data_IF_402104534658
#
_entry.id   IF_402104534658
#
_cell.length_a   1.000
_cell.length_b   1.000
_cell.length_c   1.000
_cell.angle_alpha   90.00
_cell.angle_beta   90.00
_cell.angle_gamma   90.00
#
_symmetry.space_group_name_H-M   'P 1'
#
loop_
_entity.id
_entity.type
_entity.pdbx_description
1 polymer ?
#
# COMPACT_ATOMS: atom_id res chain seq x y z
N UNK A 1 -5.82 17.49 -21.75
CA UNK A 1 -5.16 17.50 -23.14
C UNK A 1 -5.78 17.15 -24.62
N UNK A 2 -6.89 16.35 -24.51
CA UNK A 2 -7.85 15.82 -25.55
C UNK A 2 -7.66 16.68 -26.83
N UNK A 3 -8.50 17.68 -26.49
CA UNK A 3 -8.87 19.07 -27.75
C UNK A 3 -7.45 19.60 -27.96
N UNK A 4 -6.20 19.59 -27.14
CA UNK A 4 -5.05 20.58 -27.88
C UNK A 4 -4.76 19.40 -28.91
N UNK A 5 -4.64 17.84 -28.99
CA UNK A 5 -4.31 16.94 -29.82
C UNK A 5 -5.30 16.95 -31.02
N UNK A 6 -6.99 16.98 -31.09
CA UNK A 6 -7.26 17.21 -31.60
C UNK A 6 -7.49 18.31 -32.79
N UNK A 7 -7.13 19.28 -32.02
CA UNK A 7 -7.29 20.94 -32.46
C UNK A 7 -5.92 21.20 -33.75
N UNK A 8 -4.98 20.17 -33.34
CA UNK A 8 -3.75 20.46 -34.00
C UNK A 8 -3.46 18.73 -34.80
N UNK A 9 -4.46 18.36 -35.20
CA UNK A 9 -4.40 17.14 -36.44
C UNK A 9 -5.21 17.53 -37.50
N UNK A 10 -4.54 17.38 -38.61
CA UNK A 10 -5.11 17.94 -40.00
C UNK A 10 -6.26 16.88 -40.08
N UNK A 11 -7.34 17.11 -41.03
CA UNK A 11 -8.31 16.56 -41.11
C UNK A 11 -8.73 14.72 -41.70
N UNK A 12 -7.44 14.40 -42.67
CA UNK A 12 -6.87 13.33 -42.92
C UNK A 12 -6.04 12.77 -41.41
N UNK A 13 -5.76 12.76 -40.67
CA UNK A 13 -5.02 12.73 -39.88
C UNK A 13 -5.23 12.66 -37.83
N UNK A 14 -6.79 12.32 -37.50
CA UNK A 14 -6.76 12.60 -36.68
C UNK A 14 -6.67 11.27 -35.58
N UNK A 15 -6.49 11.57 -34.53
CA UNK A 15 -5.29 10.70 -33.40
C UNK A 15 -3.57 10.82 -33.70
N UNK A 16 -2.96 11.55 -34.82
CA UNK A 16 -1.91 11.35 -34.82
C UNK A 16 -1.14 11.89 -34.28
N UNK A 17 -1.53 13.02 -33.33
CA UNK A 17 -0.88 14.05 -32.55
C UNK A 17 -0.91 13.54 -31.47
N UNK A 18 -1.98 12.37 -30.95
CA UNK A 18 -2.07 11.88 -29.23
C UNK A 18 -0.94 10.32 -29.84
N UNK A 19 -1.07 10.13 -30.50
CA UNK A 19 0.12 8.72 -31.39
C UNK A 19 1.64 9.35 -31.05
N UNK A 20 1.96 10.43 -31.46
CA UNK A 20 2.86 10.53 -32.10
C UNK A 20 3.43 11.54 -30.68
N UNK A 21 2.61 12.23 -29.56
CA UNK A 21 2.74 12.60 -27.98
C UNK A 21 3.34 11.45 -27.30
N UNK A 22 2.79 10.67 -27.17
CA UNK A 22 2.80 9.30 -26.30
C UNK A 22 4.27 8.34 -26.58
N UNK A 23 4.18 8.27 -28.07
CA UNK A 23 5.69 7.62 -28.52
C UNK A 23 6.97 8.59 -28.05
N UNK A 24 6.42 10.11 -28.64
CA UNK A 24 7.94 10.63 -27.71
C UNK A 24 8.30 11.19 -26.28
N UNK A 25 7.11 10.33 -25.63
CA UNK A 25 7.66 10.75 -24.12
C UNK A 25 7.86 9.20 -23.60
N UNK A 26 7.85 8.32 -24.35
CA UNK A 26 8.32 6.52 -24.29
C UNK A 26 9.79 6.81 -24.72
N UNK A 27 10.10 7.25 -26.15
CA UNK A 27 11.24 7.58 -26.65
C UNK A 27 12.18 8.10 -25.44
N UNK A 28 11.67 9.00 -25.01
CA UNK A 28 11.82 10.52 -24.42
C UNK A 28 12.89 9.70 -22.91
N UNK A 29 11.79 9.02 -22.42
CA UNK A 29 12.19 8.33 -20.78
C UNK A 29 13.00 7.33 -21.02
N UNK A 30 12.77 6.18 -22.34
CA UNK A 30 13.92 5.31 -22.54
C UNK A 30 15.58 5.40 -22.83
N UNK A 31 15.26 6.87 -23.22
CA UNK A 31 16.75 7.48 -23.68
C UNK A 31 17.24 8.06 -22.44
N UNK A 32 16.39 8.41 -21.12
CA UNK A 32 16.78 8.51 -19.92
C UNK A 32 17.19 7.38 -19.15
N UNK A 33 16.96 6.50 -19.09
CA UNK A 33 17.06 5.10 -19.01
C UNK A 33 18.57 4.93 -19.35
N UNK A 34 18.28 4.68 -20.46
CA UNK A 34 19.66 4.10 -20.84
C UNK A 34 20.94 5.30 -20.75
N UNK A 35 20.86 6.27 -20.65
CA UNK A 35 21.51 7.38 -20.44
C UNK A 35 22.14 7.08 -18.71
N UNK A 36 21.27 7.32 -17.90
CA UNK A 36 21.19 7.35 -16.39
C UNK A 36 20.64 5.54 -15.81
N UNK A 37 21.61 4.68 -16.46
CA UNK A 37 20.92 3.30 -15.68
C UNK A 37 20.44 3.22 -14.12
N UNK A 38 21.39 4.05 -13.90
CA UNK A 38 21.37 3.91 -11.92
C UNK A 38 20.72 5.17 -11.23
N UNK A 39 20.05 6.11 -11.95
CA UNK A 39 18.67 7.02 -11.65
C UNK A 39 17.77 6.62 -11.19
N UNK A 40 16.95 6.78 -9.88
CA UNK A 40 16.11 6.19 -9.19
C UNK A 40 15.03 7.35 -9.52
N UNK A 41 13.67 6.62 -10.26
CA UNK A 41 12.40 7.44 -10.82
C UNK A 41 10.92 7.08 -10.28
N UNK A 42 10.85 8.76 -9.89
CA UNK A 42 9.34 8.49 -9.68
C UNK A 42 8.53 9.03 -10.79
N UNK A 43 7.46 8.35 -11.35
CA UNK A 43 6.35 8.87 -11.90
C UNK A 43 5.20 9.69 -10.86
N UNK A 44 5.30 10.95 -11.83
CA UNK A 44 4.01 11.36 -11.45
C UNK A 44 3.47 12.17 -12.34
N UNK A 45 1.94 12.06 -12.74
CA UNK A 45 1.06 13.30 -13.22
C UNK A 45 -0.25 13.36 -12.73
N UNK A 46 0.04 14.54 -11.59
CA UNK A 46 -0.73 15.19 -10.86
C UNK A 46 -1.19 13.89 -10.01
N UNK A 47 -0.47 12.81 -8.97
CA UNK A 47 -0.31 11.89 -8.74
C UNK A 47 -0.40 10.79 -9.45
N UNK A 48 -1.54 9.69 -9.80
CA UNK A 48 -1.66 8.40 -10.13
C UNK A 48 -2.40 8.73 -11.44
N UNK A 49 -2.71 9.36 -12.01
CA UNK A 49 -3.46 9.59 -13.60
C UNK A 49 -2.73 8.67 -14.18
N UNK A 50 -1.21 8.68 -14.47
CA UNK A 50 -0.57 7.53 -15.22
C UNK A 50 0.09 6.18 -14.44
N UNK A 51 -0.40 5.89 -13.50
CA UNK A 51 -0.31 4.59 -13.32
C UNK A 51 -0.59 3.22 -14.09
N UNK A 52 0.37 3.43 -15.29
CA UNK A 52 -0.59 1.84 -16.14
C UNK A 52 0.69 1.83 -16.66
N UNK A 53 0.82 0.32 -17.18
CA UNK A 53 1.67 -0.54 -17.96
C UNK A 53 3.08 -0.07 -18.46
N UNK A 54 2.94 0.98 -18.97
CA UNK A 54 3.96 1.67 -20.16
C UNK A 54 4.55 2.38 -18.79
N UNK A 55 4.04 3.03 -18.12
CA UNK A 55 5.08 3.84 -17.20
C UNK A 55 5.51 3.03 -15.91
N UNK A 56 5.05 1.68 -15.68
CA UNK A 56 5.43 1.05 -15.02
C UNK A 56 6.84 0.40 -15.25
N UNK A 57 6.77 -0.06 -16.24
CA UNK A 57 8.11 -0.60 -16.91
C UNK A 57 9.27 0.47 -17.23
N UNK A 58 8.88 1.74 -17.11
CA UNK A 58 10.31 2.77 -16.73
C UNK A 58 10.59 3.85 -16.05
N UNK A 59 9.24 3.15 -14.56
CA UNK A 59 9.82 3.48 -13.45
C UNK A 59 9.56 3.14 -11.83
N UNK A 60 10.74 3.63 -11.01
CA UNK A 60 10.44 2.31 -10.00
C UNK A 60 9.77 2.72 -9.32
N UNK A 61 9.02 3.36 -9.02
CA UNK A 61 7.89 3.89 -8.02
C UNK A 61 6.89 5.21 -8.40
N UNK A 62 5.43 5.61 -8.07
CA UNK A 62 5.06 5.93 -8.99
C UNK A 62 3.98 6.69 -7.66
N UNK A 63 3.57 7.76 -7.61
CA UNK A 63 3.33 8.73 -6.95
C UNK A 63 1.41 8.58 -6.90
N UNK A 64 0.51 8.07 -5.88
CA UNK A 64 -0.76 7.18 -6.05
C UNK A 64 -1.51 8.44 -6.13
N UNK A 65 -1.26 9.68 -5.75
CA UNK A 65 -2.47 10.80 -5.78
C UNK A 65 -2.09 11.73 -5.16
N UNK A 66 -2.69 12.92 -5.73
CA UNK A 66 -2.25 14.61 -4.71
C UNK A 66 -3.05 14.48 -3.57
N UNK A 67 -3.97 13.77 -3.73
CA UNK A 67 -4.78 13.97 -2.29
C UNK A 67 -4.35 13.05 -1.12
N UNK A 68 -3.17 13.35 -0.43
CA UNK A 68 -2.46 13.07 0.94
C UNK A 68 -3.34 13.24 2.19
N UNK A 69 -2.61 12.29 2.78
CA UNK A 69 -2.92 12.40 4.45
C UNK A 69 -4.12 11.86 4.75
N UNK A 70 -4.89 11.46 3.87
CA UNK A 70 -6.29 10.82 3.94
C UNK A 70 -6.45 9.47 4.55
N UNK A 71 -6.36 9.17 5.65
CA UNK A 71 -6.10 7.70 6.09
C UNK A 71 -7.23 6.75 5.68
N UNK A 72 -8.59 7.30 5.31
CA UNK A 72 -9.52 6.11 4.96
C UNK A 72 -9.57 6.07 2.82
N UNK A 73 -8.95 7.14 2.28
CA UNK A 73 -8.85 6.88 1.16
C UNK A 73 -7.50 6.53 0.85
N UNK A 74 -6.73 6.28 1.43
CA UNK A 74 -5.17 5.87 0.94
C UNK A 74 -5.26 4.38 1.88
N UNK A 75 -6.21 3.98 2.69
CA UNK A 75 -6.38 2.72 2.92
C UNK A 75 -7.16 1.86 1.53
N UNK A 76 -8.51 2.84 1.10
CA UNK A 76 -9.35 2.18 0.05
C UNK A 76 -8.68 1.74 -1.18
N UNK A 77 -7.95 3.31 -1.37
CA UNK A 77 -7.11 2.86 -2.68
C UNK A 77 -5.72 2.06 -2.85
N UNK A 78 -5.02 1.70 -1.62
CA UNK A 78 -3.79 1.29 -1.68
C UNK A 78 -4.74 -0.46 -1.54
N UNK A 79 -5.50 -1.05 -1.05
CA UNK A 79 -6.06 -1.78 -0.99
C UNK A 79 -6.72 -2.49 -2.90
N UNK A 80 -6.87 -1.21 -2.88
CA UNK A 80 -7.71 -1.61 -5.23
C UNK A 80 -6.79 -1.84 -6.28
N UNK A 81 -5.17 -1.24 -5.61
CA UNK A 81 -4.25 -0.79 -6.26
C UNK A 81 -3.36 -2.69 -6.47
N UNK A 82 -3.62 -2.85 -4.80
CA UNK A 82 -2.73 -4.63 -4.22
C UNK A 82 -3.32 -5.67 -5.11
N UNK A 83 -4.83 -5.57 -5.75
CA UNK A 83 -5.21 -6.02 -6.83
C UNK A 83 -4.70 -6.56 -8.32
N UNK A 84 -4.08 -5.15 -8.68
CA UNK A 84 -3.40 -5.07 -9.96
C UNK A 84 -1.70 -5.61 -10.17
N UNK A 85 -1.19 -4.45 -8.59
CA UNK A 85 0.53 -3.97 -8.99
C UNK A 85 0.88 -4.72 -7.64
N UNK A 86 1.87 -5.01 -7.25
CA UNK A 86 2.53 -4.87 -6.35
C UNK A 86 2.80 -3.25 -5.53
N UNK A 87 1.83 -3.37 -4.12
CA UNK A 87 1.77 -2.04 -3.60
C UNK A 87 3.19 -1.21 -3.41
N UNK A 88 4.26 -2.23 -3.37
CA UNK A 88 5.95 -1.55 -3.39
C UNK A 88 5.86 -0.73 -3.96
N UNK A 89 5.19 -0.19 -5.01
CA UNK A 89 5.47 0.55 -6.68
C UNK A 89 4.79 1.69 -6.27
N UNK A 90 3.89 1.84 -5.67
CA UNK A 90 2.99 3.31 -5.59
C UNK A 90 3.28 4.02 -3.82
N UNK A 91 4.27 5.17 -4.18
CA UNK A 91 4.43 6.26 -3.42
C UNK A 91 2.92 6.46 -2.17
N UNK A 92 2.94 6.38 -1.09
CA UNK A 92 2.34 7.75 -0.25
C UNK A 92 3.37 8.09 0.57
N UNK A 93 3.15 9.23 1.01
CA UNK A 93 3.30 9.78 2.44
C UNK A 93 2.63 10.08 3.54
N UNK A 94 3.13 9.87 4.64
CA UNK A 94 2.30 10.30 5.64
C UNK A 94 3.30 11.14 6.49
N UNK A 95 2.71 12.14 7.82
CA UNK A 95 2.43 13.53 8.18
C UNK A 95 2.40 13.43 9.26
N UNK A 96 1.75 12.14 9.98
CA UNK A 96 1.83 11.76 11.50
C UNK A 96 2.07 10.76 11.72
N UNK A 97 2.95 10.83 13.22
CA UNK A 97 3.76 9.29 13.10
C UNK A 97 3.22 8.83 14.58
N UNK A 98 2.10 8.42 14.22
CA UNK A 98 1.15 7.74 14.81
C UNK A 98 0.78 5.90 13.96
N UNK A 99 0.34 5.29 15.21
CA UNK A 99 0.71 3.66 14.56
C UNK A 99 -0.57 3.45 13.49
N UNK A 100 -1.71 4.34 13.65
CA UNK A 100 -3.18 4.55 12.99
C UNK A 100 -2.93 4.86 11.52
N UNK A 101 -1.73 5.93 11.56
CA UNK A 101 -1.35 6.87 10.15
C UNK A 101 -0.49 5.57 9.64
N UNK A 102 0.18 4.97 10.42
CA UNK A 102 1.14 4.11 9.83
C UNK A 102 1.26 3.07 8.95
N UNK A 103 -0.30 2.46 10.00
CA UNK A 103 -0.87 1.17 9.34
C UNK A 103 -1.77 1.59 8.27
N UNK A 104 -2.32 2.60 8.06
CA UNK A 104 -3.35 3.35 6.79
C UNK A 104 -2.46 3.49 5.96
N UNK A 105 -1.00 3.74 5.87
CA UNK A 105 -0.36 3.87 4.80
C UNK A 105 0.40 2.78 4.47
N UNK A 106 0.73 1.82 5.23
CA UNK A 106 2.06 0.71 5.31
C UNK A 106 1.52 0.17 4.45
N UNK A 107 0.95 -0.38 3.64
CA UNK A 107 0.96 -0.91 2.22
C UNK A 107 1.25 0.11 0.99
N UNK A 108 2.36 0.76 0.88
CA UNK A 108 2.57 1.36 0.31
C UNK A 108 4.49 0.90 0.32
N UNK A 109 4.36 1.99 -0.84
CA UNK A 109 6.31 2.87 -0.64
C UNK A 109 6.22 3.82 0.19
N UNK A 110 5.90 3.15 1.81
CA UNK A 110 5.55 4.38 2.29
C UNK A 110 6.60 5.73 2.42
N UNK A 111 6.65 7.08 2.93
CA UNK A 111 7.33 7.96 2.80
C UNK A 111 6.74 8.82 4.21
N UNK A 112 7.74 9.19 4.90
CA UNK A 112 7.67 9.61 6.26
C UNK A 112 7.84 11.18 5.68
N UNK A 113 7.04 11.74 5.82
CA UNK A 113 6.69 13.41 5.14
C UNK A 113 6.89 13.99 6.27
N UNK A 114 8.31 15.04 6.32
CA UNK A 114 8.36 15.62 7.55
C UNK A 114 9.00 17.08 6.81
N UNK A 115 8.45 18.40 7.64
CA UNK A 115 9.71 19.56 7.58
C UNK A 115 10.51 19.52 8.34
N UNK A 116 11.88 19.30 7.67
CA UNK A 116 13.14 19.38 8.17
C UNK A 116 13.47 20.11 9.25
N UNK A 117 13.08 21.62 9.33
CA UNK A 117 13.55 22.29 10.48
C UNK A 117 12.15 22.57 11.27
N UNK A 118 11.39 20.99 11.65
CA UNK A 118 10.48 21.38 12.59
C UNK A 118 10.84 21.15 13.91
N UNK A 119 10.96 21.28 14.78
CA UNK A 119 11.76 21.25 16.13
C UNK A 119 10.74 19.85 16.88
N UNK A 120 9.40 20.05 16.42
CA UNK A 120 8.54 19.22 16.99
C UNK A 120 8.40 17.59 15.93
N UNK A 121 9.48 17.54 15.52
CA UNK A 121 9.34 16.52 14.56
C UNK A 121 10.38 15.41 15.95
N UNK A 122 9.49 13.97 16.26
CA UNK A 122 9.84 13.39 16.40
C UNK A 122 10.47 12.05 15.71
N UNK A 123 11.66 12.41 15.93
CA UNK A 123 12.55 11.71 15.34
C UNK A 123 12.95 10.27 16.03
N UNK A 124 12.54 9.90 17.15
CA UNK A 124 12.64 8.31 17.64
C UNK A 124 11.24 7.30 17.09
N UNK A 125 10.53 8.33 16.93
CA UNK A 125 9.54 7.76 16.25
C UNK A 125 9.26 7.34 15.20
N UNK A 126 9.96 8.24 14.32
CA UNK A 126 10.46 8.33 13.22
C UNK A 126 11.26 6.84 12.25
N UNK A 127 12.60 6.80 13.42
CA UNK A 127 13.41 5.87 13.20
C UNK A 127 12.63 4.78 13.68
N UNK A 128 11.60 4.53 14.81
CA UNK A 128 11.21 3.10 14.92
C UNK A 128 9.86 2.54 13.93
N UNK A 129 9.19 4.06 13.05
CA UNK A 129 8.27 3.27 11.89
C UNK A 129 8.76 2.86 10.89
N UNK A 130 10.22 3.36 10.55
CA UNK A 130 11.35 3.18 9.80
C UNK A 130 11.64 1.65 9.89
N UNK A 131 12.29 1.58 10.48
CA UNK A 131 12.65 -0.14 11.17
C UNK A 131 11.55 -0.80 10.95
N UNK A 132 10.17 -0.63 11.61
CA UNK A 132 8.88 -1.41 11.67
C UNK A 132 8.72 -2.15 9.77
N UNK A 133 8.76 -0.82 9.14
CA UNK A 133 8.51 -0.84 7.85
C UNK A 133 9.37 -2.12 7.22
N UNK A 134 10.86 -1.90 7.14
CA UNK A 134 11.58 -2.47 6.99
C UNK A 134 11.29 -4.14 7.14
N UNK A 135 11.35 -4.34 8.02
CA UNK A 135 10.54 -5.66 8.73
C UNK A 135 9.37 -6.10 7.89
N UNK A 136 8.42 -5.46 6.92
CA UNK A 136 7.35 -5.94 6.88
C UNK A 136 7.22 -5.71 5.52
N UNK A 137 8.17 -4.89 4.59
CA UNK A 137 7.63 -4.56 3.15
C UNK A 137 7.96 -5.44 2.24
N UNK A 138 8.68 -6.47 2.74
CA UNK A 138 9.02 -8.02 2.05
C UNK A 138 7.51 -8.60 1.46
N UNK A 139 6.59 -8.24 2.31
CA UNK A 139 5.36 -8.78 2.25
C UNK A 139 4.49 -8.36 0.99
N UNK A 140 4.69 -6.94 0.69
CA UNK A 140 4.11 -5.82 -0.22
C UNK A 140 4.55 -6.78 -1.94
N UNK A 141 5.34 -7.36 -1.57
CA UNK A 141 5.54 -8.12 -2.92
C UNK A 141 5.08 -9.75 -3.15
N UNK A 142 4.01 -10.14 -2.24
CA UNK A 142 3.73 -11.46 -2.00
C UNK A 142 2.34 -11.44 -2.27
N UNK A 143 1.39 -12.39 -2.37
CA UNK A 143 -0.15 -12.91 -2.86
C UNK A 143 -0.77 -11.41 -1.71
N UNK A 144 -1.80 -11.24 -2.71
CA UNK A 144 -2.59 -10.22 -2.00
C UNK A 144 -4.26 -10.75 -1.76
N UNK A 145 -5.14 -10.54 -0.45
CA UNK A 145 -6.03 -11.11 -0.42
C UNK A 145 -6.65 -9.70 0.48
N UNK A 146 -7.83 -9.50 -0.49
CA UNK A 146 -8.97 -8.77 0.58
C UNK A 146 -9.67 -9.23 1.35
N UNK A 147 -9.84 -9.25 2.44
CA UNK A 147 -10.19 -9.60 3.95
C UNK A 147 -11.80 -9.44 4.11
N UNK A 148 -11.98 -8.07 3.44
CA UNK A 148 -13.28 -7.08 3.42
C UNK A 148 -13.17 -6.07 2.28
N UNK A 149 -14.23 -5.79 2.19
CA UNK A 149 -14.96 -4.85 0.61
C UNK A 149 -14.02 -4.22 0.75
N UNK A 150 -13.33 -3.42 -0.16
CA UNK A 150 -12.69 -2.51 -0.77
C UNK A 150 -13.66 -1.38 -0.48
N UNK A 151 -13.73 -0.47 0.52
CA UNK A 151 -14.33 0.66 0.22
C UNK A 151 -14.07 1.76 0.90
N UNK A 152 -14.90 2.94 1.07
CA UNK A 152 -14.70 4.30 2.25
C UNK A 152 -15.45 4.45 3.33
N UNK A 153 -16.32 3.45 3.55
CA UNK A 153 -17.38 3.81 4.40
C UNK A 153 -16.77 3.81 5.98
N UNK A 154 -16.51 5.18 6.70
CA UNK A 154 -15.88 5.42 8.06
C UNK A 154 -16.22 4.81 9.42
N UNK A 155 -17.71 3.64 8.64
CA UNK A 155 -18.28 2.76 9.98
C UNK A 155 -17.49 1.16 9.56
N UNK A 156 -17.29 1.16 8.55
CA UNK A 156 -16.21 -0.29 8.63
C UNK A 156 -15.43 -0.65 8.97
N UNK A 157 -14.78 -1.77 9.48
CA UNK A 157 -14.00 -2.38 9.08
C UNK A 157 -12.95 -2.70 8.02
N UNK A 158 -11.52 -2.05 8.07
CA UNK A 158 -10.98 -2.87 6.50
C UNK A 158 -10.18 -3.81 7.19
N UNK A 159 -9.85 -4.82 6.73
CA UNK A 159 -8.72 -5.99 6.57
C UNK A 159 -8.03 -6.50 5.25
N UNK A 160 -6.74 -6.74 5.35
CA UNK A 160 -5.98 -7.44 3.72
C UNK A 160 -4.93 -8.02 4.29
N UNK A 161 -4.68 -9.32 3.77
CA UNK A 161 -3.44 -10.13 3.80
C UNK A 161 -2.57 -9.74 3.11
N UNK A 162 -1.38 -10.10 3.62
CA UNK A 162 -0.35 -9.88 2.45
C UNK A 162 0.56 -11.24 2.79
N UNK A 163 0.37 -12.12 1.99
CA UNK A 163 1.02 -13.48 1.89
C UNK A 163 2.79 -13.90 0.91
N UNK A 164 3.49 -14.25 1.32
CA UNK A 164 4.54 -14.87 0.81
C UNK A 164 4.72 -16.24 1.00
N UNK A 165 4.30 -17.08 0.52
CA UNK A 165 4.16 -18.68 0.21
C UNK A 165 5.65 -19.10 -0.10
N UNK A 166 6.65 -18.30 -0.71
CA UNK A 166 8.24 -19.31 -0.62
C UNK A 166 8.64 -18.76 1.01
N UNK A 167 8.17 -18.28 1.99
CA UNK A 167 8.49 -17.68 3.05
C UNK A 167 7.59 -18.44 4.44
N UNK A 168 6.40 -19.04 3.33
CA UNK A 168 5.40 -19.42 4.48
C UNK A 168 4.87 -18.48 5.62
N UNK A 169 5.47 -17.04 5.05
CA UNK A 169 4.97 -16.14 6.23
C UNK A 169 4.28 -15.32 5.62
N UNK A 170 3.60 -14.10 6.49
CA UNK A 170 2.70 -13.01 5.62
C UNK A 170 2.22 -11.98 7.09
N UNK A 171 1.60 -11.14 6.76
CA UNK A 171 1.03 -10.19 7.43
C UNK A 171 -0.58 -10.28 7.29
N UNK A 172 -1.12 -9.41 7.98
CA UNK A 172 -2.55 -9.18 8.17
C UNK A 172 -2.88 -7.78 9.01
N UNK A 173 -3.27 -6.77 8.06
CA UNK A 173 -3.09 -5.02 8.56
C UNK A 173 -4.69 -5.44 8.53
N UNK A 174 -5.44 -4.68 10.00
CA UNK A 174 -6.66 -4.75 10.17
C UNK A 174 -6.74 -3.41 10.62
N UNK A 175 -8.09 -2.93 10.42
CA UNK A 175 -8.03 -1.24 10.32
C UNK A 175 -9.37 -1.02 11.15
N UNK A 176 -9.61 -0.52 12.49
CA UNK A 176 -10.94 0.05 12.84
C UNK A 176 -11.58 1.48 12.54
N UNK A 177 -12.04 1.40 11.38
CA UNK A 177 -12.28 3.33 11.26
C UNK A 177 -12.84 4.18 12.20
N UNK A 178 -12.74 5.81 12.10
CA UNK A 178 -13.25 6.49 13.21
C UNK A 178 -14.52 5.99 13.85
N UNK A 179 -15.75 5.88 12.53
CA UNK A 179 -17.05 5.61 12.81
C UNK A 179 -17.59 4.12 13.12
N UNK A 180 -16.68 2.88 13.10
CA UNK A 180 -17.02 1.54 13.37
C UNK A 180 -17.19 1.49 14.91
N UNK A 181 -18.31 1.61 15.82
CA UNK A 181 -18.65 1.08 17.00
C UNK A 181 -18.65 -0.22 17.64
N UNK A 182 -18.02 -1.22 16.70
CA UNK A 182 -17.96 -2.39 16.77
C UNK A 182 -16.10 -2.80 17.90
N UNK A 183 -16.21 -3.40 18.84
CA UNK A 183 -14.86 -3.48 19.28
C UNK A 183 -14.00 -4.99 19.20
N UNK A 184 -15.54 -5.45 18.33
CA UNK A 184 -14.61 -7.51 17.89
C UNK A 184 -14.44 -7.33 16.56
N UNK A 185 -13.57 -7.56 15.80
CA UNK A 185 -13.95 -8.44 14.38
C UNK A 185 -12.91 -9.81 14.30
N UNK A 186 -13.68 -10.74 13.66
CA UNK A 186 -13.50 -11.81 13.04
C UNK A 186 -12.76 -11.51 11.63
N UNK A 187 -11.15 -11.78 11.23
CA UNK A 187 -10.73 -12.29 9.97
C UNK A 187 -10.33 -13.62 9.89
N UNK A 188 -10.78 -14.17 8.42
CA UNK A 188 -10.51 -15.43 7.87
C UNK A 188 -9.24 -15.30 7.06
N UNK A 189 -8.23 -15.15 7.36
CA UNK A 189 -6.86 -15.34 6.29
C UNK A 189 -7.28 -16.71 5.56
N UNK A 190 -6.19 -16.35 4.08
CA UNK A 190 -6.21 -17.86 3.43
C UNK A 190 -4.97 -17.65 3.65
N UNK A 191 -4.25 -18.75 2.93
CA UNK A 191 -2.91 -20.04 2.91
C UNK A 191 -2.85 -19.95 3.99
N UNK A 192 -3.49 -20.65 4.47
CA UNK A 192 -3.60 -21.09 5.94
C UNK A 192 -3.64 -22.56 5.95
N UNK A 193 -2.49 -23.32 6.53
CA UNK A 193 -2.48 -24.65 6.40
C UNK A 193 -3.01 -25.33 7.88
N UNK A 194 -4.31 -25.86 7.96
CA UNK A 194 -4.66 -25.85 9.25
C UNK A 194 -4.77 -26.95 10.08
N UNK A 195 -3.16 -28.03 9.84
CA UNK A 195 -2.84 -28.80 10.34
C UNK A 195 -1.30 -28.46 11.02
N UNK A 196 -1.03 -27.45 10.55
CA UNK A 196 0.64 -26.61 10.99
C UNK A 196 -0.07 -25.67 12.33
N UNK A 197 0.79 -25.25 13.31
CA UNK A 197 1.12 -24.66 14.07
C UNK A 197 2.01 -22.61 13.16
N UNK A 198 1.21 -21.59 13.85
CA UNK A 198 1.33 -20.30 13.63
C UNK A 198 2.05 -19.29 14.64
N UNK A 199 3.30 -19.25 14.60
CA UNK A 199 3.46 -18.08 15.15
C UNK A 199 2.95 -16.48 14.90
N UNK A 200 2.35 -15.73 15.49
CA UNK A 200 1.76 -14.67 15.35
C UNK A 200 2.78 -13.75 16.31
N UNK A 201 2.66 -12.46 15.56
CA UNK A 201 3.64 -10.84 16.48
C UNK A 201 2.28 -10.37 15.88
N UNK A 202 2.23 -9.75 17.07
CA UNK A 202 1.33 -8.16 16.93
C UNK A 202 2.73 -7.04 17.15
N UNK A 203 2.29 -6.62 15.98
CA UNK A 203 4.10 -5.70 15.68
C UNK A 203 4.12 -4.57 16.34
N UNK A 204 2.73 -3.39 17.12
CA UNK A 204 3.03 -2.61 17.90
C UNK A 204 3.11 -2.70 19.43
N UNK A 205 2.38 -4.14 19.38
CA UNK A 205 2.66 -4.60 21.40
C UNK A 205 3.83 -5.12 21.33
N UNK A 206 4.44 -5.98 20.43
CA UNK A 206 5.49 -6.82 20.88
C UNK A 206 4.75 -8.19 21.42
N UNK A 207 3.32 -8.26 21.44
CA UNK A 207 2.80 -9.56 21.96
C UNK A 207 3.03 -10.97 20.72
N UNK A 208 3.38 -11.92 21.19
CA UNK A 208 4.07 -13.10 20.46
C UNK A 208 2.98 -14.33 20.83
N UNK A 209 2.35 -14.65 20.10
CA UNK A 209 1.39 -16.39 20.45
C UNK A 209 1.54 -17.07 19.13
N UNK A 210 1.16 -18.47 19.77
CA UNK A 210 1.42 -19.28 18.73
C UNK A 210 -0.14 -20.19 18.58
N UNK A 211 -0.65 -20.11 17.53
CA UNK A 211 -1.87 -21.18 17.13
C UNK A 211 -2.28 -22.03 16.48
N UNK A 212 -3.16 -23.06 16.21
CA UNK A 212 -3.28 -23.58 15.26
C UNK A 212 -3.46 -23.00 13.83
N UNK A 213 -2.88 -23.86 12.93
CA UNK A 213 -3.93 -22.96 11.65
C UNK A 213 -5.12 -23.41 11.58
N UNK A 214 -5.86 -24.18 12.16
CA UNK A 214 -7.26 -24.51 12.06
C UNK A 214 -8.03 -23.33 12.66
N UNK A 215 -7.80 -22.45 13.62
CA UNK A 215 -8.07 -21.62 14.59
C UNK A 215 -7.94 -20.19 13.31
N UNK A 216 -7.12 -20.14 13.00
CA UNK A 216 -6.94 -19.11 11.98
C UNK A 216 -7.95 -19.18 10.66
N UNK A 217 -8.09 -20.62 10.18
CA UNK A 217 -8.92 -20.64 8.89
C UNK A 217 -10.21 -20.85 9.13
N UNK A 218 -10.77 -21.24 10.79
CA UNK A 218 -12.29 -21.27 10.76
C UNK A 218 -12.51 -19.56 11.27
N UNK A 219 -11.72 -18.73 11.77
CA UNK A 219 -11.98 -17.31 11.93
C UNK A 219 -11.06 -16.95 13.33
N UNK A 220 -10.27 -15.86 13.04
CA UNK A 220 -9.73 -15.40 13.89
C UNK A 220 -10.41 -13.84 14.67
N UNK A 221 -10.38 -13.99 15.72
CA UNK A 221 -11.30 -12.80 16.47
C UNK A 221 -9.29 -12.13 16.84
N UNK A 222 -10.53 -10.60 16.26
CA UNK A 222 -9.16 -9.51 17.19
C UNK A 222 -9.92 -8.41 17.71
N UNK A 223 -9.43 -7.81 19.04
CA UNK A 223 -10.32 -6.84 19.87
C UNK A 223 -9.27 -5.84 19.58
N UNK A 224 -9.89 -4.74 18.94
CA UNK A 224 -9.64 -3.13 19.44
C UNK A 224 -10.83 -2.02 19.95
N UNK A 225 -10.49 -2.11 21.66
CA UNK A 225 -11.00 -0.70 22.18
C UNK A 225 -11.11 0.63 21.79
N UNK A 226 -9.83 1.31 21.24
CA UNK A 226 -9.72 2.53 20.28
C UNK A 226 -10.33 2.81 19.31
N UNK A 227 -11.02 4.04 19.43
CA UNK A 227 -11.22 4.69 18.49
C UNK A 227 -10.99 6.02 17.39
N UNK A 228 -10.48 5.94 16.55
CA UNK A 228 -10.13 4.82 15.20
C UNK A 228 -9.15 3.88 16.25
N UNK A 229 -8.91 2.92 15.65
CA UNK A 229 -7.64 1.70 16.03
C UNK A 229 -7.10 0.98 14.58
N UNK A 230 -5.80 0.35 15.30
CA UNK A 230 -5.82 -0.50 14.24
C UNK A 230 -4.55 -1.34 14.67
N UNK A 231 -4.15 -2.83 14.01
CA UNK A 231 -2.88 -3.72 14.25
C UNK A 231 -2.64 -4.37 13.04
N UNK A 232 -1.00 -4.35 13.23
CA UNK A 232 -0.77 -5.55 12.30
C UNK A 232 -0.12 -6.79 12.94
N UNK A 233 -0.71 -8.21 12.37
CA UNK A 233 -0.18 -9.16 12.81
C UNK A 233 0.36 -10.06 11.84
N UNK A 234 1.72 -10.26 11.91
CA UNK A 234 2.58 -10.96 11.15
C UNK A 234 2.65 -12.16 11.49
N UNK A 235 2.52 -13.32 10.49
CA UNK A 235 2.47 -14.57 10.83
C UNK A 235 3.22 -15.19 10.08
N UNK A 236 3.73 -16.59 10.85
CA UNK A 236 4.32 -17.37 10.03
C UNK A 236 4.24 -18.93 10.51
N UNK A 237 4.41 -19.82 9.60
CA UNK A 237 4.18 -21.24 10.07
C UNK A 237 5.14 -21.43 10.44
N UNK A 238 5.25 -22.76 11.47
CA UNK A 238 6.23 -23.24 12.39
C UNK A 238 6.33 -24.75 11.99
#
# INVERSE_FOLDING_TARGET
>A
PVNHWRDNDEPDREGIMEIRYIEGIYAYYDSLIARYPNSFRINCASGGRRIDIEMIKRFHVHQKSDFWFNGIVDQASLAAIAGFLPNGLVMVPINKLDNYSFHSHLPSSLNLGWIADDPAFDMGKAMQLTKWYHGVKKYLAGWFMPLTPVNKDESSWIASQYHRDDLQEGMLLILKRPACGLTEFTVKPGWIDPQADYKLLYQAEGREETVKGSLLAEGYTVMLEAQPASTLIIYKKL
#
